data_IF_247175531767
#
_entry.id   IF_247175531767
#
_cell.length_a   1.000
_cell.length_b   1.000
_cell.length_c   1.000
_cell.angle_alpha   90.00
_cell.angle_beta   90.00
_cell.angle_gamma   90.00
#
_symmetry.space_group_name_H-M   'P 1'
#
loop_
_entity.id
_entity.type
_entity.pdbx_description
1 polymer ?
#
# COMPACT_ATOMS: atom_id res chain seq x y z
N UNK A 1 21.40 -3.72 10.60
CA UNK A 1 20.21 -3.67 10.03
C UNK A 1 18.45 -3.98 10.28
N UNK A 2 18.97 -4.42 12.03
CA UNK A 2 17.30 -4.22 12.20
C UNK A 2 16.37 -3.25 12.14
N UNK A 3 16.88 -2.03 12.34
CA UNK A 3 15.94 -1.06 12.29
C UNK A 3 15.57 -0.80 10.69
N UNK A 4 16.09 -0.71 9.76
CA UNK A 4 15.66 -1.10 8.60
C UNK A 4 14.40 -2.03 8.22
N UNK A 5 14.69 -3.16 8.88
CA UNK A 5 13.77 -4.37 8.83
C UNK A 5 12.25 -4.37 9.46
N UNK A 6 12.64 -3.02 10.84
CA UNK A 6 11.51 -2.89 11.65
C UNK A 6 10.84 -1.82 10.65
N UNK A 7 11.38 -0.70 9.87
CA UNK A 7 10.82 0.04 9.63
C UNK A 7 10.16 -0.44 8.14
N UNK A 8 10.79 -1.01 7.17
CA UNK A 8 10.30 -1.72 6.07
C UNK A 8 9.06 -2.32 6.70
N UNK A 9 8.92 -3.62 8.06
CA UNK A 9 7.84 -4.06 8.10
C UNK A 9 6.68 -3.63 8.74
N UNK A 10 7.07 -2.01 9.10
CA UNK A 10 5.85 -1.36 9.79
C UNK A 10 5.30 -0.52 8.45
N UNK A 11 6.03 0.20 7.91
CA UNK A 11 5.80 0.94 6.35
C UNK A 11 4.85 -0.32 5.56
N UNK A 12 5.35 -1.61 5.25
CA UNK A 12 4.40 -2.48 4.82
C UNK A 12 3.14 -2.98 5.44
N UNK A 13 3.06 -2.88 6.65
CA UNK A 13 1.56 -3.11 7.29
C UNK A 13 1.05 -1.79 7.23
N UNK A 14 1.53 -0.51 7.19
CA UNK A 14 0.23 0.72 7.29
C UNK A 14 0.06 0.77 5.34
N UNK A 15 0.94 0.51 4.26
CA UNK A 15 0.83 -0.10 2.67
C UNK A 15 -0.45 -0.40 2.61
N UNK A 16 -0.14 -1.81 3.53
CA UNK A 16 -1.04 -2.97 3.16
C UNK A 16 -2.44 -2.51 3.80
N UNK A 17 -2.43 -2.18 5.02
CA UNK A 17 -4.02 -2.35 5.62
C UNK A 17 -4.77 -0.74 4.91
N UNK A 18 -3.85 0.32 4.36
CA UNK A 18 -4.30 1.34 3.83
C UNK A 18 -5.00 0.83 2.75
N UNK A 19 -4.19 -0.07 1.96
CA UNK A 19 -4.68 -0.62 0.56
C UNK A 19 -5.93 -1.54 0.43
N UNK A 20 -6.31 -2.35 1.58
CA UNK A 20 -6.99 -3.37 1.81
C UNK A 20 -8.32 -2.44 2.15
N UNK A 21 -8.03 -1.23 3.02
CA UNK A 21 -9.31 -0.68 3.08
C UNK A 21 -9.66 0.13 1.54
N UNK A 22 -8.92 0.43 1.13
CA UNK A 22 -9.31 1.45 0.01
C UNK A 22 -10.05 0.34 -0.99
N UNK A 23 -9.49 -1.14 -0.96
CA UNK A 23 -9.73 -2.14 -1.79
C UNK A 23 -11.03 -2.56 -1.91
N UNK A 24 -11.42 -2.61 -0.47
CA UNK A 24 -12.96 -3.25 -0.04
C UNK A 24 -14.27 -1.62 0.00
N UNK A 25 -13.77 -0.86 0.43
CA UNK A 25 -14.20 0.32 0.39
C UNK A 25 -13.89 1.37 -0.12
N UNK A 26 -13.83 1.58 -1.57
CA UNK A 26 -13.12 2.49 -1.90
C UNK A 26 -13.74 4.33 -1.79
N UNK A 27 -15.24 3.86 -1.25
CA UNK A 27 -15.57 5.24 -0.94
C UNK A 27 -15.08 5.86 0.12
N UNK A 28 -14.16 5.48 1.11
CA UNK A 28 -13.52 6.06 2.11
C UNK A 28 -12.39 7.11 1.53
N UNK A 29 -12.15 6.75 0.39
CA UNK A 29 -10.76 7.97 -0.31
C UNK A 29 -11.87 8.80 -0.63
N UNK A 30 -13.00 8.46 -1.94
CA UNK A 30 -13.82 9.57 -1.76
C UNK A 30 -14.73 10.37 -0.81
N UNK A 31 -14.68 10.54 0.21
CA UNK A 31 -14.50 10.84 1.63
C UNK A 31 -13.79 12.30 1.93
N UNK A 32 -12.53 11.60 2.15
CA UNK A 32 -11.55 12.57 2.65
C UNK A 32 -10.58 13.19 1.01
N UNK A 33 -10.92 12.70 -0.11
CA UNK A 33 -10.53 13.63 -1.35
C UNK A 33 -11.29 14.08 -1.89
N UNK A 34 -12.55 14.10 -1.59
CA UNK A 34 -14.15 15.01 -2.81
C UNK A 34 -13.93 14.38 -3.70
N UNK A 35 -13.26 13.04 -4.10
CA UNK A 35 -13.19 12.45 -5.29
C UNK A 35 -15.01 11.79 -5.31
N UNK A 36 -16.01 12.32 -5.84
CA UNK A 36 -16.83 11.07 -6.89
C UNK A 36 -16.88 9.93 -7.72
N UNK A 37 -17.21 8.99 -7.45
CA UNK A 37 -17.43 7.48 -7.70
C UNK A 37 -18.29 7.21 -8.85
N UNK A 38 -18.94 8.31 -9.91
CA UNK A 38 -20.64 7.63 -10.15
C UNK A 38 -20.41 6.61 -10.98
N UNK A 39 -19.40 5.72 -11.72
CA UNK A 39 -19.62 4.94 -12.13
C UNK A 39 -18.69 3.96 -12.14
N UNK A 40 -19.72 2.40 -12.41
CA UNK A 40 -18.29 1.28 -11.30
C UNK A 40 -16.93 1.26 -12.50
N UNK A 41 -16.53 2.00 -13.66
CA UNK A 41 -14.81 2.49 -13.97
C UNK A 41 -14.22 2.96 -13.00
N UNK A 42 -14.98 4.07 -12.51
CA UNK A 42 -14.15 5.20 -11.84
C UNK A 42 -13.74 4.47 -10.35
N UNK A 43 -14.90 3.70 -10.05
CA UNK A 43 -14.84 2.34 -8.33
C UNK A 43 -13.35 1.76 -8.29
N UNK A 44 -13.67 0.84 -10.25
CA UNK A 44 -12.21 0.42 -10.24
C UNK A 44 -11.29 0.38 -10.52
N UNK A 45 -10.74 1.85 -11.02
CA UNK A 45 -9.86 2.85 -10.80
C UNK A 45 -9.20 3.44 -9.50
N UNK A 46 -9.96 4.14 -8.70
CA UNK A 46 -10.02 3.94 -6.85
C UNK A 46 -9.26 2.81 -6.44
N UNK A 47 -10.36 1.94 -6.45
CA UNK A 47 -9.54 0.25 -6.13
C UNK A 47 -7.96 -0.46 -6.73
N UNK A 48 -7.75 0.38 -7.66
CA UNK A 48 -6.55 -0.38 -8.78
C UNK A 48 -5.73 0.51 -7.91
N UNK A 49 -5.47 2.09 -7.93
CA UNK A 49 -4.87 2.95 -7.83
C UNK A 49 -4.19 2.93 -6.26
N UNK A 50 -5.60 3.55 -5.32
CA UNK A 50 -5.61 3.62 -3.85
C UNK A 50 -5.61 2.17 -2.95
N UNK A 51 -6.26 1.21 -3.88
CA UNK A 51 -5.86 -0.03 -3.14
C UNK A 51 -5.42 -1.19 -3.81
N UNK A 52 -5.13 -1.87 -4.62
CA UNK A 52 -4.60 -2.82 -5.28
C UNK A 52 -3.16 -2.01 -5.51
N UNK A 53 -2.63 -0.97 -5.74
CA UNK A 53 -1.29 -0.44 -5.84
C UNK A 53 -0.54 -0.38 -4.34
N UNK A 54 -1.20 0.00 -3.37
CA UNK A 54 -0.93 0.61 -1.77
C UNK A 54 -0.72 -1.26 -1.41
N UNK A 55 -1.34 -2.12 -1.35
CA UNK A 55 -1.54 -2.91 -1.12
C UNK A 55 -0.35 -4.19 -1.58
N UNK A 56 -0.24 -4.15 -2.54
CA UNK A 56 0.94 -4.90 -3.37
C UNK A 56 2.65 -4.12 -2.85
N UNK A 57 2.73 -2.75 -2.77
CA UNK A 57 3.68 -2.51 -2.60
C UNK A 57 3.77 -2.60 -0.68
N UNK A 58 2.66 -2.52 0.12
CA UNK A 58 2.91 -2.79 1.28
C UNK A 58 3.56 -4.38 1.79
N UNK A 59 2.75 -5.29 0.99
CA UNK A 59 3.38 -7.11 0.52
C UNK A 59 5.23 -6.89 0.58
N UNK A 60 5.65 -6.27 -0.63
CA UNK A 60 6.90 -6.13 -1.24
C UNK A 60 7.12 -5.53 -0.12
N UNK A 61 7.07 -4.69 0.73
CA UNK A 61 8.14 -4.23 1.96
C UNK A 61 8.14 -5.27 2.22
N UNK A 62 6.38 -6.09 3.16
CA UNK A 62 7.09 -6.80 4.46
C UNK A 62 7.97 -8.20 3.76
N UNK A 63 8.14 -8.20 2.38
CA UNK A 63 8.53 -9.43 1.85
C UNK A 63 9.92 -8.85 2.10
N UNK A 64 10.61 -7.89 1.60
CA UNK A 64 11.97 -7.28 2.20
C UNK A 64 12.38 -7.26 3.14
N UNK A 65 11.71 -6.90 4.38
CA UNK A 65 11.41 -7.17 5.87
C UNK A 65 11.43 -8.75 6.22
N UNK A 66 11.85 -9.42 5.51
CA UNK A 66 12.01 -11.16 5.71
C UNK A 66 13.10 -11.15 5.16
N UNK A 67 13.88 -10.57 4.48
CA UNK A 67 15.00 -11.27 3.44
C UNK A 67 16.24 -10.38 3.54
N UNK A 68 17.39 -10.64 4.30
CA UNK A 68 18.15 -9.88 4.36
C UNK A 68 19.04 -9.80 3.40
N UNK A 69 19.12 -10.38 2.08
CA UNK A 69 19.24 -9.90 0.64
C UNK A 69 18.79 -8.31 0.47
N UNK A 70 17.92 -8.76 0.17
CA UNK A 70 16.52 -7.56 -0.57
C UNK A 70 16.08 -6.10 0.77
N UNK A 71 17.14 -6.36 1.86
CA UNK A 71 16.76 -5.11 2.51
C UNK A 71 17.11 -3.78 1.98
N UNK A 72 18.10 -3.66 1.38
CA UNK A 72 18.61 -2.51 0.61
C UNK A 72 18.05 -2.09 -0.83
N UNK A 73 17.28 -3.23 -1.41
CA UNK A 73 16.49 -2.65 -2.18
C UNK A 73 15.15 -1.76 -1.88
N UNK A 74 14.67 -2.38 -0.75
CA UNK A 74 13.12 -2.55 -0.43
C UNK A 74 13.27 -0.83 0.09
N UNK A 75 14.17 -0.68 0.73
CA UNK A 75 14.78 0.76 1.56
C UNK A 75 14.98 1.74 0.37
N UNK A 76 15.55 1.06 -0.88
CA UNK A 76 15.51 2.54 -2.36
C UNK A 76 14.32 2.28 -2.65
N UNK A 77 13.15 1.63 -2.47
CA UNK A 77 12.22 1.63 -3.43
C UNK A 77 11.13 2.50 -2.16
N UNK A 78 11.29 2.48 -1.05
CA UNK A 78 10.56 3.61 -0.19
C UNK A 78 10.46 5.26 -0.13
N UNK A 79 12.05 5.62 -0.75
CA UNK A 79 12.11 6.73 -0.65
C UNK A 79 11.58 7.04 -2.42
#
# INVERSE_FOLDING_TARGET
MLFARILLAATGLMFFIHGLICFIHPATIGIESGLAMPTPGSILEVRAEYGGLPMALGLFFLAAAMQKVRIRTGLLVMV
#
